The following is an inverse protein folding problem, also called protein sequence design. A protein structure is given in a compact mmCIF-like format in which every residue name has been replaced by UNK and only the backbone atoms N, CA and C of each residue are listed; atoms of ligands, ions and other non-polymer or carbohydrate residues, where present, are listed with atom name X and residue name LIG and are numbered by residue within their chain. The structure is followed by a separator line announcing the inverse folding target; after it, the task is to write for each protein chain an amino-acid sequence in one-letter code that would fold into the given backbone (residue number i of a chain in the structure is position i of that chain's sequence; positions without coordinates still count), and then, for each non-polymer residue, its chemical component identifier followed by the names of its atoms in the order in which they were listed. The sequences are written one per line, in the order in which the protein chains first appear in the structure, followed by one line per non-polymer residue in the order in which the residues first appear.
data_IF_972333707528
#
_entry.id   IF_972333707528
#
_cell.length_a   1.000
_cell.length_b   1.000
_cell.length_c   1.000
_cell.angle_alpha   90.00
_cell.angle_beta   90.00
_cell.angle_gamma   90.00
#
_symmetry.space_group_name_H-M   'P 1'
#
loop_
_entity.id
_entity.type
_entity.pdbx_description
1 polymer ?
#
# COMPACT_ATOMS: atom_id res chain seq x y z
N UNK A 1 34.79 -4.25 21.76
CA UNK A 1 35.56 -4.80 22.47
C UNK A 1 35.25 -6.51 22.56
N UNK A 2 35.61 -7.72 21.42
CA UNK A 2 35.23 -8.64 21.58
C UNK A 2 35.32 -9.64 22.18
N UNK A 3 34.83 -9.43 23.59
CA UNK A 3 34.84 -10.08 25.02
C UNK A 3 33.19 -10.40 25.68
N UNK A 4 32.90 -11.46 24.85
CA UNK A 4 32.28 -12.35 25.64
C UNK A 4 30.81 -12.58 24.85
N UNK A 5 31.06 -13.57 23.27
CA UNK A 5 30.42 -14.09 22.21
C UNK A 5 30.31 -15.77 22.97
N UNK A 6 31.00 -16.21 23.83
CA UNK A 6 31.68 -17.89 23.72
C UNK A 6 30.37 -18.26 25.43
N UNK A 7 29.11 -17.02 25.91
CA UNK A 7 28.53 -17.67 26.99
C UNK A 7 26.81 -18.25 26.91
N UNK A 8 26.47 -17.29 25.49
CA UNK A 8 24.95 -17.15 25.24
C UNK A 8 25.08 -18.69 25.05
N UNK A 9 23.81 -19.39 26.05
CA UNK A 9 23.22 -20.51 25.88
C UNK A 9 22.25 -20.64 24.63
N UNK A 10 22.39 -21.82 23.99
CA UNK A 10 21.72 -22.88 23.16
C UNK A 10 20.45 -22.15 22.91
N UNK A 11 19.69 -22.20 23.72
CA UNK A 11 18.37 -21.80 24.19
C UNK A 11 17.98 -20.41 23.75
N UNK A 12 18.96 -19.39 24.15
CA UNK A 12 18.72 -17.43 23.86
C UNK A 12 19.32 -17.67 22.71
N UNK A 13 20.22 -18.40 22.09
CA UNK A 13 20.34 -17.87 20.31
C UNK A 13 19.08 -17.75 19.57
N UNK A 14 18.05 -18.40 19.48
CA UNK A 14 16.77 -18.65 19.24
C UNK A 14 15.81 -17.06 19.59
N UNK A 15 15.80 -16.96 20.41
CA UNK A 15 14.86 -16.08 21.26
C UNK A 15 15.51 -14.68 20.55
N UNK A 16 16.96 -14.40 21.13
CA UNK A 16 17.68 -13.09 20.63
C UNK A 16 17.68 -13.28 18.47
N UNK A 17 17.69 -14.18 17.94
CA UNK A 17 17.65 -14.16 16.37
C UNK A 17 16.49 -13.43 16.12
N UNK A 18 15.14 -13.93 16.83
CA UNK A 18 13.87 -13.69 16.55
C UNK A 18 13.93 -12.30 16.87
N UNK A 19 14.19 -11.96 17.90
CA UNK A 19 13.71 -10.32 18.76
C UNK A 19 14.74 -9.45 17.51
N UNK A 20 16.03 -9.97 17.15
CA UNK A 20 16.87 -9.26 16.72
C UNK A 20 16.46 -9.07 15.30
N UNK A 21 15.67 -10.12 14.68
CA UNK A 21 15.13 -10.08 13.26
C UNK A 21 14.32 -9.58 13.37
N UNK A 22 12.75 -9.54 14.21
CA UNK A 22 11.91 -8.37 14.92
C UNK A 22 12.18 -6.99 14.86
N UNK A 23 13.44 -6.64 15.55
CA UNK A 23 13.75 -5.17 16.13
C UNK A 23 14.35 -4.85 13.98
N UNK A 24 15.63 -5.45 13.64
CA UNK A 24 15.57 -4.82 12.73
C UNK A 24 14.67 -4.66 11.36
N UNK A 25 13.49 -5.69 11.43
CA UNK A 25 12.62 -5.64 10.45
C UNK A 25 11.56 -4.02 10.79
N UNK A 26 11.63 -3.80 12.58
CA UNK A 26 11.12 -2.57 12.57
C UNK A 26 11.49 -1.18 12.81
N UNK A 27 13.27 -1.32 13.09
CA UNK A 27 13.93 -0.15 13.27
C UNK A 27 14.96 -0.28 12.52
N UNK A 28 15.10 -0.75 11.28
CA UNK A 28 16.28 -0.47 10.04
C UNK A 28 15.47 0.10 8.55
N UNK A 29 15.28 1.10 8.25
CA UNK A 29 14.98 1.65 7.17
C UNK A 29 15.40 0.98 5.74
N UNK A 30 16.47 0.53 5.76
CA UNK A 30 16.89 -0.28 4.56
C UNK A 30 16.34 -1.46 4.46
N UNK A 31 16.34 -2.28 5.61
CA UNK A 31 15.18 -3.38 5.83
C UNK A 31 13.80 -3.42 5.50
N UNK A 32 13.17 -2.40 6.00
CA UNK A 32 11.47 -1.65 5.59
C UNK A 32 12.07 -0.99 4.05
N UNK A 33 12.51 -1.10 3.39
CA UNK A 33 12.46 -0.59 1.90
C UNK A 33 12.71 -1.75 1.09
N UNK A 34 13.54 -2.21 1.63
CA UNK A 34 13.55 -3.78 0.85
C UNK A 34 12.36 -4.55 0.60
N UNK A 35 11.65 -5.08 2.09
CA UNK A 35 10.43 -5.51 1.72
C UNK A 35 9.33 -4.80 1.30
N UNK A 36 9.07 -3.60 1.54
CA UNK A 36 8.20 -2.72 0.77
C UNK A 36 8.13 -2.89 -1.07
N UNK A 37 9.85 -2.93 -1.21
CA UNK A 37 9.90 -3.49 -3.04
C UNK A 37 9.63 -4.74 -3.24
N UNK A 38 9.88 -5.66 -2.44
CA UNK A 38 9.59 -6.97 -2.52
C UNK A 38 7.64 -7.09 -2.99
N UNK A 39 7.10 -6.42 -1.44
CA UNK A 39 5.51 -6.74 -1.79
C UNK A 39 5.26 -5.95 -2.82
N UNK A 40 5.63 -4.93 -3.21
CA UNK A 40 5.17 -4.00 -4.62
C UNK A 40 5.23 -5.17 -5.77
N UNK A 41 6.70 -6.02 -5.99
CA UNK A 41 6.66 -6.56 -6.98
C UNK A 41 5.82 -7.60 -6.98
N UNK A 42 5.61 -8.13 -5.79
CA UNK A 42 4.27 -9.46 -5.40
C UNK A 42 3.09 -9.37 -6.06
N UNK A 43 3.01 -7.94 -5.66
CA UNK A 43 1.69 -7.03 -6.18
C UNK A 43 1.31 -6.84 -7.17
N UNK A 44 2.29 -6.50 -7.84
CA UNK A 44 1.91 -6.21 -9.42
C UNK A 44 1.71 -7.88 -10.21
N UNK A 45 2.87 -8.30 -9.62
CA UNK A 45 2.99 -9.85 -10.09
C UNK A 45 1.42 -10.60 -9.64
N UNK A 46 0.63 -10.46 -9.32
CA UNK A 46 -0.40 -11.38 -8.94
C UNK A 46 -1.54 -10.42 -9.85
N UNK A 47 -1.54 -9.08 -9.71
CA UNK A 47 -2.45 -8.68 -10.30
C UNK A 47 -2.50 -8.97 -11.59
N UNK A 48 -1.09 -8.81 -12.59
CA UNK A 48 -1.02 -9.80 -13.64
C UNK A 48 -1.24 -10.68 -14.08
N UNK A 49 -1.41 -11.89 -12.88
CA UNK A 49 -2.14 -12.92 -12.86
C UNK A 49 -3.88 -13.39 -12.56
N UNK A 50 -4.40 -12.16 -12.73
CA UNK A 50 -5.95 -11.74 -12.27
C UNK A 50 -6.09 -12.76 -11.20
N UNK A 51 -5.34 -12.31 -10.07
CA UNK A 51 -5.43 -12.70 -8.95
C UNK A 51 -6.26 -11.85 -7.60
N UNK A 52 -7.11 -11.12 -8.31
CA UNK A 52 -7.37 -9.75 -7.70
C UNK A 52 -7.30 -10.19 -6.07
N UNK A 53 -7.89 -11.01 -5.18
CA UNK A 53 -8.02 -11.17 -3.95
C UNK A 53 -6.87 -11.19 -3.33
N UNK A 54 -5.96 -11.81 -3.96
CA UNK A 54 -4.19 -12.28 -3.32
C UNK A 54 -3.40 -10.83 -3.52
N UNK A 55 -4.14 -9.89 -4.38
CA UNK A 55 -2.93 -8.67 -5.15
C UNK A 55 -3.24 -7.76 -3.81
N UNK A 56 -4.96 -7.51 -3.28
CA UNK A 56 -5.47 -6.62 -2.40
C UNK A 56 -4.98 -7.06 -1.37
N UNK A 57 -4.75 -8.41 -0.97
CA UNK A 57 -4.15 -8.22 0.80
C UNK A 57 -2.65 -7.91 0.33
N UNK A 58 -1.97 -8.17 -0.35
CA UNK A 58 -0.76 -7.61 -0.48
C UNK A 58 -0.77 -6.13 -0.44
N UNK A 59 -1.49 -5.76 -1.34
CA UNK A 59 -1.38 -4.21 -1.37
C UNK A 59 -2.24 -3.50 0.20
N UNK A 60 -3.25 -4.25 0.81
CA UNK A 60 -3.81 -3.60 2.58
C UNK A 60 -2.23 -3.74 3.21
N UNK A 61 -1.24 -4.95 2.99
CA UNK A 61 0.10 -5.01 3.25
C UNK A 61 0.74 -3.55 3.39
N UNK A 62 0.69 -2.89 2.48
CA UNK A 62 1.77 -2.18 2.18
C UNK A 62 0.97 -1.06 2.31
N UNK A 63 -0.11 -0.71 2.61
CA UNK A 63 -0.49 0.14 3.15
C UNK A 63 -0.90 0.42 4.56
N UNK A 64 -0.64 -0.72 5.77
CA UNK A 64 -0.15 -1.00 6.67
C UNK A 64 1.14 -0.17 7.33
N UNK A 65 2.08 -0.47 5.95
CA UNK A 65 3.82 0.03 6.65
C UNK A 65 3.83 1.47 5.69
N UNK A 66 2.82 1.89 4.72
CA UNK A 66 3.10 3.47 4.07
C UNK A 66 1.34 3.55 4.33
N UNK A 67 0.60 4.58 4.64
CA UNK A 67 -0.85 4.24 4.95
C UNK A 67 -1.29 5.69 4.16
N UNK A 68 -0.10 6.65 3.78
CA UNK A 68 -0.45 8.05 3.45
C UNK A 68 0.07 8.15 1.63
N UNK A 69 0.61 6.48 1.36
CA UNK A 69 1.19 6.19 -0.28
C UNK A 69 -0.40 6.22 -1.16
N UNK A 70 -0.56 7.66 -1.65
CA UNK A 70 -1.87 7.80 -2.92
C UNK A 70 -1.67 6.42 -4.03
N UNK A 71 -0.64 6.31 -4.34
CA UNK A 71 -0.25 5.14 -5.50
C UNK A 71 -0.53 3.99 -4.88
N UNK A 72 -0.71 3.36 -3.76
CA UNK A 72 -0.67 2.08 -3.65
C UNK A 72 -2.36 1.93 -3.22
N UNK A 73 -3.17 2.98 -2.84
CA UNK A 73 -4.30 3.39 -2.56
C UNK A 73 -4.95 3.11 -3.75
N UNK A 74 -4.27 3.85 -4.60
CA UNK A 74 -5.06 3.48 -6.26
C UNK A 74 -4.76 2.30 -6.85
N UNK A 75 -3.60 1.63 -6.64
CA UNK A 75 -3.44 0.59 -7.19
C UNK A 75 -4.70 -0.87 -6.64
N UNK A 76 -4.85 -0.54 -5.41
CA UNK A 76 -5.81 -1.38 -4.73
C UNK A 76 -6.96 -0.87 -5.31
N UNK A 77 -7.12 0.32 -5.73
CA UNK A 77 -8.61 0.69 -6.32
C UNK A 77 -8.90 -0.12 -7.76
N UNK A 78 -7.93 -0.02 -8.48
CA UNK A 78 -7.99 -0.38 -9.46
C UNK A 78 -7.97 -1.88 -9.39
N UNK A 79 -7.67 -2.78 -8.27
CA UNK A 79 -7.82 -3.92 -8.17
C UNK A 79 -9.09 -4.39 -7.99
N UNK A 80 -9.59 -3.85 -6.70
CA UNK A 80 -11.18 -3.74 -6.59
C UNK A 80 -12.08 -3.63 -7.92
N UNK A 81 -11.99 -2.53 -8.66
CA UNK A 81 -12.67 -1.86 -9.57
C UNK A 81 -12.57 -3.33 -10.87
N UNK A 82 -11.41 -3.72 -11.13
CA UNK A 82 -10.97 -4.59 -12.23
C UNK A 82 -11.14 -5.94 -12.50
N UNK A 83 -10.73 -6.73 -11.19
CA UNK A 83 -10.51 -7.54 -10.97
C UNK A 83 -11.49 -8.67 -9.80
N UNK A 84 -11.93 -7.31 -8.78
CA UNK A 84 -12.93 -8.03 -7.65
C UNK A 84 -14.42 -7.52 -8.26
N UNK A 85 -14.77 -6.58 -8.84
CA UNK A 85 -15.92 -5.95 -9.23
C UNK A 85 -16.75 -5.21 -7.91
N UNK A 86 -15.79 -4.76 -7.16
CA UNK A 86 -16.28 -4.43 -5.85
C UNK A 86 -16.35 -2.95 -5.79
N UNK A 87 -17.36 -2.21 -6.51
CA UNK A 87 -17.39 -0.23 -7.12
C UNK A 87 -17.29 0.09 -6.09
N UNK A 88 -17.56 -0.36 -4.66
CA UNK A 88 -17.52 0.33 -3.21
C UNK A 88 -16.26 0.62 -2.65
N UNK A 89 -15.41 -0.15 -2.99
CA UNK A 89 -14.52 -0.20 -1.74
C UNK A 89 -13.49 0.63 -2.96
N UNK A 90 -13.81 0.24 -4.23
CA UNK A 90 -12.64 0.99 -5.52
C UNK A 90 -12.75 2.77 -5.52
N UNK A 91 -14.00 3.13 -4.98
CA UNK A 91 -14.50 4.52 -4.89
C UNK A 91 -13.82 4.80 -3.35
N UNK A 92 -13.63 4.18 -2.58
CA UNK A 92 -13.05 4.90 -1.26
C UNK A 92 -11.53 4.92 -0.81
N UNK A 93 -11.25 3.58 -2.05
CA UNK A 93 -9.24 3.89 -1.90
C UNK A 93 -8.99 4.62 -3.12
N UNK A 94 -9.74 5.09 -4.65
CA UNK A 94 -9.43 6.34 -5.11
C UNK A 94 -9.92 8.05 -4.74
N UNK A 95 -10.90 7.97 -3.52
CA UNK A 95 -11.20 9.19 -3.04
C UNK A 95 -9.89 9.18 -1.94
N UNK A 96 -9.29 8.02 -1.17
CA UNK A 96 -8.69 8.13 -0.45
C UNK A 96 -6.96 8.57 -1.02
N UNK A 97 -6.73 7.81 -2.05
CA UNK A 97 -5.66 8.50 -2.97
C UNK A 97 -6.04 9.95 -3.25
N UNK A 98 -6.92 10.24 -3.85
CA UNK A 98 -6.97 11.55 -3.79
C UNK A 98 -7.22 12.43 -2.79
N UNK A 99 -7.32 12.18 -1.97
CA UNK A 99 -7.36 12.94 -0.56
C UNK A 99 -5.49 13.39 0.02
N UNK A 100 -5.04 11.98 -0.32
CA UNK A 100 -3.34 12.51 0.29
C UNK A 100 -2.78 12.65 -0.60
N UNK A 101 -2.69 12.78 -2.31
CA UNK A 101 -2.32 13.51 -2.98
C UNK A 101 -3.12 13.83 -4.22
N UNK A 102 -3.95 14.73 -4.63
CA UNK A 102 -4.49 15.54 -5.65
C UNK A 102 -4.21 15.63 -6.74
N UNK A 103 -2.60 15.79 -7.22
CA UNK A 103 -1.99 15.94 -8.13
C UNK A 103 -1.61 15.10 -8.92
N UNK A 104 -1.14 13.68 -8.22
CA UNK A 104 -0.48 12.60 -8.72
C UNK A 104 -1.76 11.87 -9.11
N UNK A 105 -3.04 11.56 -8.29
CA UNK A 105 -4.10 10.72 -7.87
C UNK A 105 -4.65 10.81 -9.62
N UNK A 106 -4.58 11.16 -10.89
CA UNK A 106 -5.07 11.36 -11.92
C UNK A 106 -5.71 10.07 -12.20
N UNK A 107 -5.71 8.75 -12.05
CA UNK A 107 -6.46 7.59 -12.19
C UNK A 107 -7.69 7.52 -11.46
N UNK A 108 -7.06 7.93 -9.90
CA UNK A 108 -8.25 8.41 -9.12
C UNK A 108 -9.46 9.23 -9.59
N UNK A 109 -9.37 10.51 -9.99
CA UNK A 109 -9.62 11.25 -10.36
C UNK A 109 -10.06 10.98 -11.91
N UNK A 110 -10.35 10.34 -12.48
CA UNK A 110 -10.65 10.30 -13.75
C UNK A 110 -11.97 9.00 -13.43
N UNK A 111 -11.30 7.68 -12.53
CA UNK A 111 -12.09 6.64 -12.22
C UNK A 111 -13.42 7.74 -11.49
N UNK A 112 -13.16 8.52 -10.31
CA UNK A 112 -14.36 8.81 -9.25
C UNK A 112 -14.92 10.06 -10.52
N UNK A 113 -14.36 10.47 -11.51
CA UNK A 113 -15.22 11.72 -12.23
C UNK A 113 -16.21 10.76 -13.32
N UNK A 114 -15.46 9.37 -13.58
CA UNK A 114 -16.20 8.67 -14.32
C UNK A 114 -18.22 8.20 -14.12
N UNK A 115 -18.00 8.05 -12.55
CA UNK A 115 -19.06 7.70 -11.94
C UNK A 115 -19.92 8.84 -11.36
N UNK A 116 -19.54 10.13 -11.55
CA UNK A 116 -20.44 11.17 -11.49
C UNK A 116 -20.88 11.81 -12.84
N UNK A 117 -22.03 12.38 -12.12
CA UNK A 117 -22.78 13.28 -13.26
C UNK A 117 -22.52 14.47 -13.72
N UNK A 118 -22.33 14.52 -14.59
CA UNK A 118 -21.52 16.33 -15.66
C UNK A 118 -21.45 17.44 -14.60
N UNK A 119 -23.08 17.48 -14.03
CA UNK A 119 -23.40 18.80 -13.27
C UNK A 119 -22.20 18.85 -11.74
N UNK A 120 -22.48 16.88 -11.50
CA UNK A 120 -21.29 16.79 -9.97
C UNK A 120 -19.82 16.96 -9.71
N UNK A 121 -19.55 16.17 -11.58
CA UNK A 121 -18.18 16.40 -11.81
C UNK A 121 -17.76 18.06 -12.19
N UNK A 122 -18.17 19.25 -12.21
CA UNK A 122 -17.95 20.15 -12.44
C UNK A 122 -17.76 21.15 -11.41
N UNK A 123 -19.10 20.73 -10.39
CA UNK A 123 -18.54 21.41 -8.99
C UNK A 123 -17.40 20.48 -7.93
N UNK A 124 -17.22 19.43 -8.11
CA UNK A 124 -16.15 18.48 -7.84
C UNK A 124 -15.13 18.84 -8.29
N UNK A 125 -14.45 19.47 -9.30
CA UNK A 125 -13.63 19.74 -9.80
C UNK A 125 -12.99 21.24 -9.63
N UNK A 126 -14.12 21.78 -9.98
CA UNK A 126 -14.13 23.06 -9.31
C UNK A 126 -13.70 23.20 -7.30
N UNK A 127 -13.84 22.33 -6.71
CA UNK A 127 -13.63 22.05 -5.16
C UNK A 127 -12.20 21.26 -5.64
N UNK A 128 -11.96 21.06 -6.17
CA UNK A 128 -10.20 20.43 -6.40
C UNK A 128 -9.43 21.51 -6.45
N UNK A 129 -9.77 22.25 -7.65
CA UNK A 129 -8.90 22.84 -8.16
C UNK A 129 -8.71 24.42 -7.66
N UNK A 130 -10.10 25.08 -7.18
CA UNK A 130 -10.19 26.21 -6.68
C UNK A 130 -9.46 26.88 -5.67
N UNK A 131 -8.48 26.15 -4.99
CA UNK A 131 -7.16 26.86 -3.83
C UNK A 131 -6.36 27.75 -4.35
#
# INVERSE_FOLDING_TARGET
NPRNDAQIEPNLRHGIADAYGRWRATNDPAYRTLQIAGLRQLARWLARRKRGDAAAGVYRELLTIEPDNAMEWQNLGVIYKNQLGDETEAHRCFQKALDLDPDNSHIARRELAALMDKKQKQKWLGRLFGR
#
